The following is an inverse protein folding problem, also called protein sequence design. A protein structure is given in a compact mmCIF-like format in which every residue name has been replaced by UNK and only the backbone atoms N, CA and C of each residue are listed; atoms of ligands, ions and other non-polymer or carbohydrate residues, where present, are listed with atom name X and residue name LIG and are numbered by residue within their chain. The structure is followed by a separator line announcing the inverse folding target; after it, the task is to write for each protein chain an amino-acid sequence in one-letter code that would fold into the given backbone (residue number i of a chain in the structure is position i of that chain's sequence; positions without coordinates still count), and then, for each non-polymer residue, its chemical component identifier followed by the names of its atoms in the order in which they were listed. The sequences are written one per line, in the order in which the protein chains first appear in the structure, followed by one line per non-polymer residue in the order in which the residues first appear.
data_IF_733273190281
#
_entry.id   IF_733273190281
#
_cell.length_a   1.000
_cell.length_b   1.000
_cell.length_c   1.000
_cell.angle_alpha   90.00
_cell.angle_beta   90.00
_cell.angle_gamma   90.00
#
_symmetry.space_group_name_H-M   'P 1'
#
loop_
_entity.id
_entity.type
_entity.pdbx_description
1 polymer ?
#
# COMPACT_ATOMS: atom_id res chain seq x y z
N UNK A 1 8.03 -8.04 -29.62
CA UNK A 1 7.92 -6.61 -29.13
C UNK A 1 8.55 -6.43 -27.47
N UNK A 2 8.78 -5.38 -27.49
CA UNK A 2 9.56 -5.91 -25.88
C UNK A 2 9.32 -4.77 -24.63
N UNK A 3 9.62 -5.63 -23.46
CA UNK A 3 9.08 -5.02 -22.73
C UNK A 3 10.45 -5.77 -21.50
N UNK A 4 11.38 -5.26 -21.94
CA UNK A 4 12.43 -5.36 -21.02
C UNK A 4 12.30 -4.40 -19.43
N UNK A 5 11.99 -5.29 -18.33
CA UNK A 5 11.92 -4.42 -17.03
C UNK A 5 12.54 -4.79 -16.04
N UNK A 6 14.27 -4.74 -16.07
CA UNK A 6 15.00 -4.78 -15.21
C UNK A 6 14.08 -5.08 -13.85
N UNK A 7 14.69 -6.05 -13.23
CA UNK A 7 15.30 -5.14 -12.08
C UNK A 7 16.25 -6.41 -10.92
N UNK A 8 17.58 -6.01 -11.50
CA UNK A 8 18.52 -6.76 -10.53
C UNK A 8 18.44 -5.74 -8.76
N UNK A 9 17.76 -5.68 -8.00
CA UNK A 9 17.71 -4.58 -6.81
C UNK A 9 18.22 -5.95 -5.67
N UNK A 10 19.24 -6.88 -5.74
CA UNK A 10 19.64 -7.22 -4.16
C UNK A 10 20.55 -6.30 -3.82
N UNK A 11 19.74 -5.43 -2.84
CA UNK A 11 20.69 -4.74 -2.01
C UNK A 11 19.40 -4.05 -0.45
N UNK A 12 19.12 -5.01 0.04
CA UNK A 12 18.40 -5.27 1.36
C UNK A 12 17.88 -3.72 2.02
N UNK A 13 16.97 -3.35 1.41
CA UNK A 13 16.34 -1.68 2.50
C UNK A 13 15.19 -2.27 2.02
N UNK A 14 13.65 -2.62 2.79
CA UNK A 14 12.17 -2.75 2.40
C UNK A 14 12.33 -0.84 1.68
N UNK A 15 11.88 -1.29 0.64
CA UNK A 15 11.90 0.21 -0.12
C UNK A 15 10.43 0.42 -0.21
N UNK A 16 10.09 1.78 -0.64
CA UNK A 16 8.38 1.87 -0.78
C UNK A 16 7.81 1.26 -1.78
N UNK A 17 8.65 0.94 -2.83
CA UNK A 17 8.12 0.36 -4.13
C UNK A 17 7.69 -1.00 -3.49
N UNK A 18 8.92 -2.00 -2.41
CA UNK A 18 8.30 -3.15 -2.71
C UNK A 18 7.36 -3.19 -1.61
N UNK A 19 7.19 -2.51 -0.36
CA UNK A 19 5.70 -2.06 0.43
C UNK A 19 4.56 -2.50 -0.38
N UNK A 20 4.47 -1.56 -1.50
CA UNK A 20 3.79 -1.06 -2.72
C UNK A 20 3.36 -2.51 -3.17
N UNK A 21 4.50 -2.98 -3.92
CA UNK A 21 4.11 -4.40 -4.86
C UNK A 21 3.95 -5.39 -3.83
N UNK A 22 3.71 -5.60 -2.63
CA UNK A 22 3.02 -6.57 -1.69
C UNK A 22 1.90 -6.12 -1.05
N UNK A 23 1.75 -4.71 -1.02
CA UNK A 23 -0.12 -4.29 -0.89
C UNK A 23 -0.74 -4.39 -2.24
N UNK A 24 -0.42 -3.91 -3.23
CA UNK A 24 -1.01 -4.52 -4.06
C UNK A 24 -1.25 -6.25 -4.72
N UNK A 25 -0.14 -6.72 -4.15
CA UNK A 25 -0.27 -8.22 -4.58
C UNK A 25 -1.42 -8.71 -3.49
N UNK A 26 -1.04 -8.55 -2.17
CA UNK A 26 -2.31 -9.00 -1.46
C UNK A 26 -4.02 -7.97 -1.63
N UNK A 27 -4.16 -6.52 -2.08
CA UNK A 27 -5.31 -6.39 -2.89
C UNK A 27 -5.86 -6.79 -3.63
N UNK A 28 -5.02 -7.71 -4.49
CA UNK A 28 -5.55 -8.62 -6.16
C UNK A 28 -6.45 -10.10 -5.47
N UNK A 29 -5.59 -10.05 -4.36
CA UNK A 29 -5.85 -11.71 -3.46
C UNK A 29 -7.13 -11.49 -2.82
N UNK A 30 -7.18 -9.73 -2.20
CA UNK A 30 -8.44 -10.01 -1.31
C UNK A 30 -9.66 -9.45 -2.58
N UNK A 31 -9.63 -8.69 -2.99
CA UNK A 31 -10.71 -8.44 -3.88
C UNK A 31 -10.98 -9.28 -5.40
N UNK A 32 -10.04 -10.42 -5.44
CA UNK A 32 -10.06 -11.03 -6.71
C UNK A 32 -10.14 -10.10 -7.62
N UNK A 33 -9.03 -9.17 -7.88
CA UNK A 33 -9.52 -7.90 -8.54
C UNK A 33 -7.59 -7.87 -9.73
N UNK A 34 -6.86 -8.53 -10.71
CA UNK A 34 -5.62 -8.53 -10.97
C UNK A 34 -5.57 -7.35 -11.39
N UNK A 35 -6.27 -6.39 -12.36
CA UNK A 35 -5.94 -5.10 -12.79
C UNK A 35 -5.78 -4.02 -11.75
N UNK A 36 -5.91 -3.95 -10.28
CA UNK A 36 -5.82 -3.44 -9.63
C UNK A 36 -3.85 -2.97 -9.18
N UNK A 37 -3.68 -1.79 -9.57
CA UNK A 37 -2.52 -0.41 -9.78
C UNK A 37 -2.26 0.14 -8.87
N UNK A 38 -0.91 0.32 -8.48
CA UNK A 38 -0.31 1.59 -8.00
C UNK A 38 -0.94 2.86 -8.29
N UNK A 39 -1.82 2.88 -9.43
CA UNK A 39 -2.41 4.76 -9.76
C UNK A 39 -4.01 4.33 -9.34
N UNK A 40 -4.36 3.20 -9.19
CA UNK A 40 -5.96 3.54 -9.18
C UNK A 40 -5.89 4.09 -7.55
N UNK A 41 -7.48 4.40 -6.87
CA UNK A 41 -7.72 5.18 -5.89
C UNK A 41 -8.03 3.54 -5.20
N UNK A 42 -8.22 3.47 -4.04
CA UNK A 42 -8.58 2.80 -2.77
C UNK A 42 -10.16 2.74 -2.81
N UNK A 43 -10.74 3.85 -3.33
CA UNK A 43 -12.49 3.77 -3.04
C UNK A 43 -12.96 3.66 -4.63
N UNK A 44 -12.20 3.39 -5.53
CA UNK A 44 -12.93 3.22 -7.09
C UNK A 44 -12.38 1.48 -7.15
N UNK A 45 -11.28 0.91 -6.25
CA UNK A 45 -11.34 -0.24 -6.48
C UNK A 45 -12.22 -1.76 -5.53
N UNK A 46 -13.41 -0.35 -4.91
CA UNK A 46 -14.14 -1.22 -3.89
C UNK A 46 -13.07 -1.29 -2.71
N UNK A 47 -12.17 -0.55 -2.28
CA UNK A 47 -11.34 -1.08 -0.85
C UNK A 47 -12.27 0.29 0.00
N UNK A 48 -13.52 -0.80 0.73
CA UNK A 48 -13.99 -0.29 1.70
C UNK A 48 -13.25 -0.11 3.19
N UNK A 49 -13.90 0.49 4.18
CA UNK A 49 -12.94 0.68 5.71
C UNK A 49 -12.75 -0.84 6.03
N UNK A 50 -13.20 -1.80 5.83
CA UNK A 50 -12.70 -3.38 6.13
C UNK A 50 -11.16 -4.14 5.54
N UNK A 51 -11.05 -3.59 4.21
CA UNK A 51 -9.94 -3.63 3.44
C UNK A 51 -9.07 -2.84 3.43
N UNK A 52 -9.31 -1.82 4.10
CA UNK A 52 -8.32 -0.33 4.93
C UNK A 52 -7.53 -1.31 5.82
N UNK A 53 -8.97 -1.62 6.96
CA UNK A 53 -7.98 -2.33 8.41
C UNK A 53 -7.28 -3.37 7.83
N UNK A 54 -7.52 -4.06 7.21
CA UNK A 54 -6.66 -5.43 6.71
C UNK A 54 -5.92 -5.17 6.53
N UNK A 55 -5.46 -4.38 5.27
CA UNK A 55 -4.39 -3.88 4.81
C UNK A 55 -3.15 -3.47 5.72
N UNK A 56 -4.06 -2.48 6.81
CA UNK A 56 -2.71 -1.94 7.53
C UNK A 56 -2.53 -2.74 8.94
N UNK A 57 -3.54 -3.94 9.29
CA UNK A 57 -2.90 -5.00 9.69
C UNK A 57 -1.83 -5.76 9.14
N UNK A 58 -1.81 -6.05 7.95
CA UNK A 58 -0.69 -6.67 7.16
C UNK A 58 0.69 -6.01 6.92
N UNK A 59 0.46 -3.98 6.92
CA UNK A 59 1.37 -3.69 7.08
C UNK A 59 2.00 -3.34 8.16
N UNK A 60 1.72 -2.89 9.09
CA UNK A 60 1.96 -3.16 10.31
C UNK A 60 2.70 -4.27 10.60
N UNK A 61 2.37 -5.53 10.33
CA UNK A 61 2.97 -6.66 10.88
C UNK A 61 4.08 -7.10 9.96
N UNK A 62 4.07 -6.60 8.67
CA UNK A 62 5.17 -7.00 7.65
C UNK A 62 6.12 -6.01 8.03
N UNK A 63 6.30 -4.87 8.13
CA UNK A 63 6.61 -3.32 7.44
C UNK A 63 6.95 -2.72 8.84
N UNK A 64 5.91 -2.89 9.71
CA UNK A 64 6.26 -2.11 10.49
C UNK A 64 5.33 -0.65 10.65
N UNK A 65 4.35 0.17 9.44
CA UNK A 65 4.11 0.59 8.96
C UNK A 65 2.38 0.89 8.48
N UNK A 66 2.21 1.99 9.05
CA UNK A 66 0.31 2.25 9.37
C UNK A 66 0.18 3.29 7.62
N UNK A 67 -1.03 3.32 7.04
CA UNK A 67 -1.39 4.22 6.18
C UNK A 67 -2.62 5.25 7.04
N UNK A 68 -2.94 6.23 7.01
CA UNK A 68 -3.36 7.07 6.98
C UNK A 68 -4.78 7.02 6.20
N UNK A 69 -6.01 7.12 6.64
CA UNK A 69 -7.59 7.19 6.06
C UNK A 69 -7.38 8.42 4.99
N UNK A 70 -6.98 9.22 5.62
CA UNK A 70 -6.82 11.08 4.29
C UNK A 70 -6.00 10.89 3.31
N UNK A 71 -4.83 10.31 3.82
CA UNK A 71 -3.69 9.65 2.60
C UNK A 71 -4.36 9.02 1.66
N UNK A 72 -4.94 8.03 1.81
CA UNK A 72 -5.14 6.88 1.11
C UNK A 72 -6.59 7.12 0.77
N UNK A 73 -7.82 8.02 0.97
CA UNK A 73 -8.63 8.31 0.49
C UNK A 73 -8.32 9.94 -0.65
N UNK A 74 -7.14 10.40 -0.31
CA UNK A 74 -7.08 11.46 -1.09
C UNK A 74 -6.16 11.45 -2.67
N UNK A 75 -5.46 10.31 -2.40
CA UNK A 75 -4.66 9.90 -3.74
C UNK A 75 -4.67 8.52 -4.43
N UNK A 76 -3.77 7.94 -5.09
CA UNK A 76 -3.33 7.08 -5.38
C UNK A 76 -3.29 6.10 -4.49
N UNK A 77 -2.91 4.43 -4.38
CA UNK A 77 -2.47 3.53 -3.72
C UNK A 77 -1.26 3.67 -3.64
N UNK A 78 -0.20 3.50 -4.71
CA UNK A 78 1.00 4.35 -4.27
C UNK A 78 1.84 5.06 -3.82
N UNK A 79 0.80 6.52 -3.70
CA UNK A 79 1.09 7.80 -3.46
C UNK A 79 1.04 7.50 -1.40
N UNK A 80 -0.21 7.17 -1.26
CA UNK A 80 -0.39 6.23 0.23
C UNK A 80 0.74 5.51 0.63
N UNK A 81 1.06 4.06 0.09
CA UNK A 81 1.78 3.42 0.24
C UNK A 81 3.37 4.21 0.65
N UNK A 82 3.76 5.17 -0.18
CA UNK A 82 5.08 6.37 -0.06
C UNK A 82 5.08 7.02 0.85
N UNK A 83 3.83 7.49 1.72
CA UNK A 83 3.22 8.38 2.78
C UNK A 83 3.16 7.47 4.09
N UNK A 84 3.31 6.01 3.64
CA UNK A 84 3.15 4.94 4.90
C UNK A 84 4.10 5.42 6.04
N UNK A 85 3.16 5.92 7.44
CA UNK A 85 3.93 6.35 8.54
C UNK A 85 4.82 4.84 9.16
N UNK A 86 5.73 5.32 10.26
CA UNK A 86 5.84 4.17 11.57
C UNK A 86 4.49 4.01 12.20
N UNK A 87 3.92 2.64 12.57
CA UNK A 87 3.49 2.70 13.44
C UNK A 87 3.45 2.80 15.08
N UNK A 88 4.50 3.28 15.41
CA UNK A 88 4.91 3.62 16.51
C UNK A 88 4.72 5.21 16.69
N UNK A 89 4.27 6.14 15.79
CA UNK A 89 3.54 7.07 15.85
C UNK A 89 2.38 7.41 16.37
N UNK A 90 2.91 7.14 17.66
CA UNK A 90 2.06 7.92 18.60
C UNK A 90 1.39 9.49 18.62
N UNK A 91 0.54 9.69 17.29
CA UNK A 91 0.37 11.05 17.20
C UNK A 91 -1.34 11.16 17.24
N UNK A 92 -2.30 11.97 18.33
CA UNK A 92 -3.51 11.95 18.28
C UNK A 92 -3.59 13.56 17.33
N UNK A 93 -4.77 12.94 16.43
CA UNK A 93 -5.16 14.69 16.03
C UNK A 93 -6.33 14.01 14.87
N UNK A 94 -7.36 13.85 15.81
CA UNK A 94 -8.04 15.48 16.36
C UNK A 94 -8.58 16.38 14.88
N UNK A 95 -9.65 15.69 14.51
CA UNK A 95 -11.21 16.68 14.59
C UNK A 95 -12.15 16.46 15.09
#
# INVERSE_FOLDING_TARGET
MQVSVTNEKEARAVSAADVEQSALKWLRDELDDPEITGADNFLDIGGHSLTFSKLNIFLGDSFGIVLDMKTTYDGSLAAALAAAQPSDTSEPSNK
#
